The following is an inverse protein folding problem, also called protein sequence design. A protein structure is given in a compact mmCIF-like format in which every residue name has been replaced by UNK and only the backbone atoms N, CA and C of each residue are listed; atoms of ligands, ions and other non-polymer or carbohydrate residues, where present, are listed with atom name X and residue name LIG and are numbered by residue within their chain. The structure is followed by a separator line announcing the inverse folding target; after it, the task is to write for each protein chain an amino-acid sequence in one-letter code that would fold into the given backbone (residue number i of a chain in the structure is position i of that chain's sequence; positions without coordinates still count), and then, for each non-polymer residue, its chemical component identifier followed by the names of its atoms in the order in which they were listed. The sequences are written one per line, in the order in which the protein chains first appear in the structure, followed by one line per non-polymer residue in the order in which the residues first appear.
data_IF_670699327990
#
_entry.id   IF_670699327990
#
_cell.length_a   1.000
_cell.length_b   1.000
_cell.length_c   1.000
_cell.angle_alpha   90.00
_cell.angle_beta   90.00
_cell.angle_gamma   90.00
#
_symmetry.space_group_name_H-M   'P 1'
#
loop_
_entity.id
_entity.type
_entity.pdbx_description
1 polymer ?
#
# COMPACT_ATOMS: atom_id res chain seq x y z
N UNK A 1 -9.71 10.10 -25.99
CA UNK A 1 -9.86 9.56 -24.48
C UNK A 1 -9.60 8.34 -23.57
N UNK A 2 -9.96 7.41 -25.16
CA UNK A 2 -9.74 6.08 -24.82
C UNK A 2 -8.61 5.80 -24.74
N UNK A 3 -8.11 6.25 -25.84
CA UNK A 3 -6.02 5.79 -26.10
C UNK A 3 -5.94 6.45 -24.90
N UNK A 4 -5.58 6.97 -24.40
CA UNK A 4 -5.03 7.67 -22.88
C UNK A 4 -5.20 7.03 -22.08
N UNK A 5 -6.50 6.41 -21.94
CA UNK A 5 -6.96 5.51 -20.97
C UNK A 5 -6.23 3.74 -21.08
N UNK A 6 -6.67 3.72 -22.20
CA UNK A 6 -5.79 2.41 -22.90
C UNK A 6 -4.23 2.57 -22.46
N UNK A 7 -3.56 3.60 -22.89
CA UNK A 7 -2.12 3.54 -22.42
C UNK A 7 -1.59 3.59 -21.05
N UNK A 8 -2.20 4.55 -20.05
CA UNK A 8 -2.15 4.19 -19.09
C UNK A 8 -2.74 2.72 -18.74
N UNK A 9 -3.43 2.17 -19.14
CA UNK A 9 -4.04 0.64 -18.32
C UNK A 9 -2.67 -0.20 -18.72
N UNK A 10 -2.13 -0.27 -19.66
CA UNK A 10 -1.29 -0.88 -21.07
C UNK A 10 0.05 -1.07 -19.99
N UNK A 11 0.03 0.31 -19.98
CA UNK A 11 1.74 0.51 -19.08
C UNK A 11 1.73 0.06 -17.89
N UNK A 12 0.50 0.38 -17.21
CA UNK A 12 0.33 -0.42 -15.63
C UNK A 12 0.53 -1.97 -15.47
N UNK A 13 -0.27 -2.45 -16.56
CA UNK A 13 -0.31 -3.84 -16.56
C UNK A 13 1.03 -4.09 -17.18
N UNK A 14 1.61 -4.06 -18.13
CA UNK A 14 2.74 -4.40 -18.22
C UNK A 14 4.11 -4.42 -16.87
N UNK A 15 4.39 -3.19 -15.94
CA UNK A 15 4.90 -3.62 -15.15
C UNK A 15 4.18 -4.17 -14.10
N UNK A 16 3.05 -4.64 -13.73
CA UNK A 16 2.62 -5.28 -12.92
C UNK A 16 2.42 -7.24 -13.17
N UNK A 17 2.64 -7.01 -14.52
CA UNK A 17 2.47 -8.66 -15.11
C UNK A 17 3.39 -9.28 -15.83
N UNK A 18 4.68 -9.64 -15.08
CA UNK A 18 5.97 -9.81 -15.45
C UNK A 18 5.47 -11.03 -16.51
N UNK A 19 4.74 -12.32 -15.75
CA UNK A 19 4.37 -12.90 -16.31
C UNK A 19 2.72 -13.01 -16.98
N UNK A 20 2.50 -12.23 -17.35
CA UNK A 20 0.78 -11.74 -17.63
C UNK A 20 -0.06 -12.89 -17.51
N UNK A 21 0.16 -13.85 -18.74
CA UNK A 21 -0.42 -14.97 -19.12
C UNK A 21 -0.94 -15.83 -17.96
N UNK A 22 0.11 -15.81 -16.71
CA UNK A 22 0.23 -16.92 -15.24
C UNK A 22 -1.08 -16.61 -14.52
N UNK A 23 -0.78 -15.24 -14.24
CA UNK A 23 -2.10 -14.52 -13.15
C UNK A 23 -2.90 -13.45 -13.40
N UNK A 24 -4.22 -13.78 -14.08
CA UNK A 24 -5.20 -12.86 -14.41
C UNK A 24 -5.76 -12.46 -13.25
N UNK A 25 -5.97 -13.24 -12.04
CA UNK A 25 -6.92 -13.08 -10.96
C UNK A 25 -6.41 -12.12 -10.33
N UNK A 26 -7.76 -11.12 -9.88
CA UNK A 26 -7.84 -10.25 -8.98
C UNK A 26 -6.50 -10.05 -7.81
N UNK A 27 -6.73 -11.04 -7.04
CA UNK A 27 -5.58 -11.56 -5.93
C UNK A 27 -4.03 -10.62 -6.57
N UNK A 28 -3.99 -11.03 -7.44
CA UNK A 28 -2.44 -10.97 -8.09
C UNK A 28 -2.29 -9.83 -8.15
N UNK A 29 -3.58 -8.49 -8.66
CA UNK A 29 -3.62 -7.20 -8.63
C UNK A 29 -3.65 -6.59 -7.61
N UNK A 30 -4.14 -7.28 -6.51
CA UNK A 30 -4.19 -6.93 -5.39
C UNK A 30 -3.33 -6.28 -4.73
N UNK A 31 -2.28 -7.63 -5.00
CA UNK A 31 -1.03 -7.82 -4.30
C UNK A 31 -0.03 -6.73 -4.72
N UNK A 32 -0.04 -6.24 -6.43
CA UNK A 32 0.21 -5.42 -6.61
C UNK A 32 0.03 -3.64 -6.27
N UNK A 33 -0.75 -3.51 -6.19
CA UNK A 33 -1.24 -2.62 -5.68
C UNK A 33 -0.77 -2.22 -4.45
N UNK A 34 -1.19 -3.22 -3.38
CA UNK A 34 -1.06 -3.55 -1.83
C UNK A 34 0.88 -3.16 -1.99
N UNK A 35 1.17 -3.53 -2.67
CA UNK A 35 3.29 -3.23 -2.84
C UNK A 35 3.65 -1.95 -2.87
N UNK A 36 2.48 -1.69 -4.58
CA UNK A 36 2.72 -0.21 -4.61
C UNK A 36 2.22 0.84 -3.61
N UNK A 37 1.23 1.06 -3.25
CA UNK A 37 0.55 1.76 -1.90
C UNK A 37 1.94 1.85 -0.64
N UNK A 38 2.23 0.50 -0.51
CA UNK A 38 3.15 0.30 0.66
C UNK A 38 4.60 1.15 0.72
N UNK A 39 4.88 1.07 -0.78
CA UNK A 39 6.28 1.71 -1.37
C UNK A 39 5.69 3.29 -0.77
N UNK A 40 5.02 3.75 -1.59
CA UNK A 40 4.41 5.23 -1.08
C UNK A 40 4.28 5.71 0.17
N UNK A 41 3.94 4.92 0.84
CA UNK A 41 3.63 5.42 2.09
C UNK A 41 4.91 5.37 2.88
N UNK A 42 5.54 4.37 2.48
CA UNK A 42 6.85 4.36 3.29
C UNK A 42 8.46 5.30 3.57
N UNK A 43 7.65 5.52 1.24
CA UNK A 43 8.77 6.90 1.46
C UNK A 43 8.09 8.27 1.81
N UNK A 44 7.18 8.51 2.24
CA UNK A 44 6.46 9.52 2.32
C UNK A 44 5.77 10.41 1.31
N UNK A 45 5.42 9.82 -0.03
CA UNK A 45 4.75 10.11 -0.76
C UNK A 45 2.98 10.56 -0.70
N UNK A 46 2.88 9.51 0.48
CA UNK A 46 1.55 9.36 1.13
C UNK A 46 1.64 9.42 2.13
N UNK A 47 1.12 11.18 2.47
CA UNK A 47 1.17 11.57 4.00
C UNK A 47 0.33 10.77 4.94
N UNK A 48 1.29 10.52 6.09
CA UNK A 48 0.38 10.25 7.27
C UNK A 48 -0.76 11.29 7.90
N UNK A 49 -1.96 10.76 7.64
CA UNK A 49 -3.30 11.18 8.07
C UNK A 49 -3.67 11.10 6.61
N UNK A 50 -3.24 11.29 5.33
CA UNK A 50 -3.94 11.26 4.21
C UNK A 50 -5.01 9.92 4.21
N UNK A 51 -6.16 10.33 3.22
CA UNK A 51 -7.20 9.41 3.20
C UNK A 51 -6.91 9.03 1.42
N UNK A 52 -7.09 7.59 1.56
CA UNK A 52 -6.97 6.98 0.44
C UNK A 52 -8.33 6.67 -0.03
N UNK A 53 -8.91 7.41 -1.21
CA UNK A 53 -10.50 6.73 -1.65
C UNK A 53 -10.17 5.25 -2.59
N UNK A 54 -11.10 4.41 -2.54
CA UNK A 54 -10.66 3.48 -3.42
C UNK A 54 -11.35 3.54 -5.47
N UNK A 55 -11.77 4.85 -5.35
CA UNK A 55 -12.57 5.18 -6.72
C UNK A 55 -11.61 5.93 -7.38
N UNK A 56 -10.51 6.71 -6.55
CA UNK A 56 -9.42 7.66 -7.16
C UNK A 56 -8.17 6.51 -7.28
N UNK A 57 -8.06 5.61 -6.38
CA UNK A 57 -6.45 4.74 -6.66
C UNK A 57 -7.04 3.98 -7.71
N UNK A 58 -8.67 3.40 -7.86
CA UNK A 58 -9.06 2.40 -9.32
C UNK A 58 -9.02 3.36 -10.59
N UNK A 59 -9.02 4.08 -10.77
CA UNK A 59 -9.21 5.09 -12.02
C UNK A 59 -7.16 5.88 -11.51
N UNK A 60 -6.35 5.80 -10.94
CA UNK A 60 -4.88 6.00 -11.25
C UNK A 60 -4.26 4.88 -11.64
N UNK A 61 -4.96 3.40 -11.41
CA UNK A 61 -4.23 2.52 -12.07
C UNK A 61 -4.88 1.76 -12.98
N UNK A 62 -6.15 2.69 -13.04
CA UNK A 62 -6.87 2.02 -14.57
C UNK A 62 -7.51 0.20 -13.97
N UNK A 63 -7.71 0.33 -12.97
CA UNK A 63 -8.53 -1.47 -12.64
C UNK A 63 -9.65 -0.98 -11.94
N UNK A 64 -10.29 -2.05 -11.72
CA UNK A 64 -11.92 -2.13 -10.87
C UNK A 64 -11.59 -1.78 -9.49
N UNK A 65 -12.71 -1.32 -8.54
CA UNK A 65 -12.15 -0.55 -7.11
C UNK A 65 -11.81 -2.17 -6.29
N UNK A 66 -12.71 -3.31 -6.95
CA UNK A 66 -12.40 -4.35 -6.07
C UNK A 66 -11.17 -4.86 -5.46
N UNK A 67 -10.04 -4.96 -6.91
CA UNK A 67 -8.61 -5.35 -6.39
C UNK A 67 -7.93 -4.07 -5.30
N UNK A 68 -8.74 -2.86 -5.33
CA UNK A 68 -8.38 -2.23 -4.70
C UNK A 68 -8.70 -2.19 -3.17
N UNK A 69 -9.79 -2.37 -3.28
CA UNK A 69 -10.77 -2.79 -1.80
C UNK A 69 -9.81 -4.09 -1.33
N UNK A 70 -9.27 -4.91 -2.07
CA UNK A 70 -8.44 -6.08 -1.10
C UNK A 70 -7.19 -5.76 -0.66
N UNK A 71 -6.23 -4.70 -1.87
CA UNK A 71 -5.22 -4.16 -1.46
C UNK A 71 -5.43 -3.22 0.34
N UNK A 72 -6.35 -2.80 0.21
CA UNK A 72 -6.57 -1.53 1.33
C UNK A 72 -6.50 -2.64 2.38
N UNK A 73 -7.49 -3.91 2.11
CA UNK A 73 -7.58 -4.66 3.35
C UNK A 73 -6.25 -5.24 3.84
N UNK A 74 -5.48 -5.75 3.09
CA UNK A 74 -3.91 -6.11 2.76
C UNK A 74 -2.99 -4.71 3.60
N UNK A 75 -3.58 -3.98 3.44
CA UNK A 75 -2.30 -2.33 4.30
C UNK A 75 -3.28 -2.14 5.79
N UNK A 76 -4.38 -3.19 5.97
CA UNK A 76 -4.58 -2.49 6.89
C UNK A 76 -3.95 -3.92 8.13
N UNK A 77 -4.27 -4.85 7.17
CA UNK A 77 -3.68 -6.49 8.04
C UNK A 77 -2.15 -5.96 8.32
N UNK A 78 -1.55 -4.79 7.71
CA UNK A 78 0.00 -4.61 7.77
C UNK A 78 0.15 -3.78 9.12
N UNK A 79 -1.07 -2.84 9.21
CA UNK A 79 -1.41 -1.36 9.93
C UNK A 79 -0.88 -0.43 9.47
N UNK A 80 -0.98 -0.08 8.30
CA UNK A 80 -0.45 0.77 7.53
C UNK A 80 -1.08 1.86 6.79
N UNK A 81 -2.58 1.20 7.46
CA UNK A 81 -4.34 1.93 7.19
C UNK A 81 -5.10 1.75 7.91
N UNK A 82 -6.09 2.69 8.44
CA UNK A 82 -6.73 2.38 9.13
C UNK A 82 -8.25 2.07 7.99
N UNK A 83 -9.31 1.00 7.71
CA UNK A 83 -10.59 1.19 7.13
C UNK A 83 -11.63 2.15 7.67
N UNK A 84 -11.84 2.91 7.04
CA UNK A 84 -13.82 3.64 7.70
C UNK A 84 -14.31 3.63 6.68
N UNK A 85 -14.86 2.78 6.73
CA UNK A 85 -16.07 2.30 5.82
C UNK A 85 -16.19 3.36 4.52
N UNK A 86 -17.12 4.14 4.11
CA UNK A 86 -17.40 4.55 2.92
C UNK A 86 -16.27 5.97 3.25
N UNK A 87 -15.37 6.08 3.98
CA UNK A 87 -14.24 6.89 3.95
C UNK A 87 -12.86 6.28 3.02
N UNK A 88 -13.17 4.89 2.98
CA UNK A 88 -12.08 4.28 2.56
C UNK A 88 -11.25 3.89 3.41
N UNK A 89 -9.64 4.54 3.57
CA UNK A 89 -8.58 4.03 4.40
C UNK A 89 -7.95 5.16 4.44
N UNK A 90 -7.27 5.42 5.42
CA UNK A 90 -6.14 6.55 6.23
C UNK A 90 -5.31 6.40 6.67
N UNK A 91 -4.31 7.09 6.19
CA UNK A 91 -2.76 6.27 6.54
C UNK A 91 -2.75 6.43 7.65
N UNK A 92 -2.03 5.42 8.19
CA UNK A 92 -1.99 6.22 9.73
C UNK A 92 -0.72 6.42 10.03
N UNK A 93 -0.79 7.37 11.00
CA UNK A 93 0.74 8.04 11.64
C UNK A 93 1.29 7.10 12.28
N UNK A 94 2.71 6.80 12.84
CA UNK A 94 3.42 6.50 13.78
C UNK A 94 2.99 7.27 14.97
N UNK A 95 2.37 7.05 15.98
CA UNK A 95 2.57 7.46 17.57
C UNK A 95 3.47 7.90 18.20
N UNK A 96 3.78 8.95 18.20
CA UNK A 96 5.40 9.15 19.30
C UNK A 96 5.88 8.33 20.23
N UNK A 97 4.56 7.59 21.20
CA UNK A 97 4.74 6.46 21.87
C UNK A 97 5.13 4.86 21.35
N UNK A 98 4.70 4.36 20.18
CA UNK A 98 5.13 3.68 18.98
C UNK A 98 6.53 3.93 19.17
N UNK A 99 6.95 5.04 18.26
CA UNK A 99 8.04 5.22 18.05
C UNK A 99 9.04 5.42 19.08
N UNK A 100 9.09 5.75 20.53
CA UNK A 100 9.90 5.54 21.83
C UNK A 100 10.23 4.09 22.19
N UNK A 101 8.86 3.56 21.64
CA UNK A 101 9.30 1.85 22.23
C UNK A 101 10.10 1.04 20.98
N UNK A 102 9.81 1.68 20.01
CA UNK A 102 10.47 1.13 18.44
C UNK A 102 12.40 1.09 19.07
N UNK A 103 12.24 2.50 19.28
CA UNK A 103 13.41 2.93 20.20
C UNK A 103 14.21 2.24 21.10
N UNK A 104 13.29 1.93 21.96
CA UNK A 104 13.83 1.07 23.46
C UNK A 104 14.26 -0.30 22.82
N UNK A 105 13.22 -0.92 21.89
CA UNK A 105 13.52 -2.25 21.61
C UNK A 105 15.20 -2.38 21.02
N UNK A 106 15.63 -1.15 20.02
CA UNK A 106 16.54 -1.24 19.59
C UNK A 106 17.48 -1.00 20.59
N UNK A 107 17.84 -0.03 21.68
CA UNK A 107 18.63 0.19 22.57
C UNK A 107 18.74 -1.13 23.21
N UNK A 108 17.79 -1.88 24.00
CA UNK A 108 18.31 -3.08 24.29
C UNK A 108 19.19 -4.39 23.91
N UNK A 109 18.37 -4.26 22.27
CA UNK A 109 19.73 -5.08 21.61
C UNK A 109 20.39 -5.20 21.40
N UNK A 110 21.18 -3.74 21.09
CA UNK A 110 22.58 -3.02 20.58
C UNK A 110 23.38 -3.73 21.97
N UNK A 111 22.70 -3.17 23.00
CA UNK A 111 23.20 -3.67 24.54
C UNK A 111 23.56 -4.84 24.55
N UNK A 112 22.63 -5.79 24.55
CA UNK A 112 22.73 -7.08 24.71
C UNK A 112 23.82 -7.69 23.71
N UNK A 113 24.18 -7.01 21.87
CA UNK A 113 25.17 -7.42 21.25
C UNK A 113 26.37 -6.88 22.09
N UNK A 114 26.52 -5.62 22.61
CA UNK A 114 27.61 -5.01 23.09
C UNK A 114 28.11 -5.84 24.66
N UNK A 115 27.46 -6.58 24.81
CA UNK A 115 27.67 -7.81 26.16
C UNK A 115 28.22 -9.56 26.02
N UNK A 116 28.28 -9.24 24.52
CA UNK A 116 28.65 -10.51 24.28
C UNK A 116 29.88 -10.65 23.29
#
# INVERSE_FOLDING_TARGET
MRSKQAAGRAEWAEKGRPSARIEPFPATLANTLHRRLETEIAAGRIEPGSRLDEQEIAERYGCSRTPVREAFRLLAADRLVELRGRQGAVVRSIGAQTLIEMFQVMGELEGLCARL
#
